data_IF_872807481150
#
_entry.id   IF_872807481150
#
_cell.length_a   1.000
_cell.length_b   1.000
_cell.length_c   1.000
_cell.angle_alpha   90.00
_cell.angle_beta   90.00
_cell.angle_gamma   90.00
#
_symmetry.space_group_name_H-M   'P 1'
#
loop_
_entity.id
_entity.type
_entity.pdbx_description
1 polymer ?
#
# COMPACT_ATOMS: atom_id res chain seq x y z
N UNK A 1 5.67 -4.14 -45.66
CA UNK A 1 4.88 -4.44 -45.52
C UNK A 1 4.34 -4.99 -43.66
N UNK A 2 4.77 -4.01 -42.99
CA UNK A 2 4.79 -4.51 -41.53
C UNK A 2 3.59 -4.73 -40.95
N UNK A 3 2.74 -5.81 -40.72
CA UNK A 3 1.66 -5.83 -39.71
C UNK A 3 1.97 -5.30 -38.86
N UNK A 4 2.07 -4.45 -38.01
CA UNK A 4 1.81 -4.44 -36.69
C UNK A 4 0.66 -4.78 -36.00
N UNK A 5 0.26 -6.14 -35.72
CA UNK A 5 -0.65 -6.78 -34.88
C UNK A 5 -0.05 -6.24 -33.32
N UNK A 6 -0.72 -4.80 -33.21
CA UNK A 6 -1.56 -4.40 -31.87
C UNK A 6 -1.90 -5.16 -30.91
N UNK A 7 -1.68 -5.97 -30.42
CA UNK A 7 -2.20 -7.10 -29.69
C UNK A 7 -2.56 -6.24 -28.41
N UNK A 8 -4.38 -6.74 -28.59
CA UNK A 8 -5.14 -5.88 -27.31
C UNK A 8 -4.15 -6.11 -25.75
N UNK A 9 -4.18 -5.20 -25.06
CA UNK A 9 -3.65 -6.03 -23.40
C UNK A 9 -3.83 -7.12 -22.90
N UNK A 10 -5.71 -7.35 -22.87
CA UNK A 10 -6.13 -8.78 -22.84
C UNK A 10 -5.56 -9.33 -22.97
N UNK A 11 -5.28 -9.60 -24.65
CA UNK A 11 -4.25 -10.74 -25.35
C UNK A 11 -2.64 -10.65 -25.08
N UNK A 12 -2.23 -10.15 -25.06
CA UNK A 12 -1.03 -9.45 -23.75
C UNK A 12 -1.03 -10.89 -22.77
N UNK A 13 -2.02 -10.00 -21.87
CA UNK A 13 -1.87 -10.49 -20.43
C UNK A 13 -2.12 -12.00 -20.62
N UNK A 14 -3.54 -12.82 -21.73
CA UNK A 14 -3.86 -14.36 -21.81
C UNK A 14 -2.31 -14.72 -22.19
N UNK A 15 -1.76 -14.26 -23.13
CA UNK A 15 -0.39 -14.68 -23.61
C UNK A 15 0.55 -14.98 -22.55
N UNK A 16 0.65 -13.91 -21.68
CA UNK A 16 1.62 -13.55 -20.63
C UNK A 16 1.37 -14.74 -19.39
N UNK A 17 -0.05 -15.31 -19.12
CA UNK A 17 -0.60 -16.20 -18.14
C UNK A 17 -0.18 -17.50 -18.33
N UNK A 18 0.30 -18.11 -19.88
CA UNK A 18 0.33 -18.90 -20.39
C UNK A 18 2.24 -19.40 -20.32
N UNK A 19 2.83 -17.73 -20.37
CA UNK A 19 4.53 -17.66 -20.42
C UNK A 19 5.13 -18.59 -19.22
N UNK A 20 6.53 -18.90 -19.50
CA UNK A 20 7.36 -18.76 -18.18
C UNK A 20 7.87 -17.91 -17.91
N UNK A 21 7.96 -18.03 -16.41
CA UNK A 21 7.93 -17.07 -15.75
C UNK A 21 9.58 -16.18 -16.16
N UNK A 22 9.60 -14.44 -15.91
CA UNK A 22 10.47 -14.11 -16.72
C UNK A 22 10.65 -13.67 -18.41
N UNK A 23 9.99 -14.35 -19.32
CA UNK A 23 9.97 -14.62 -20.27
C UNK A 23 9.79 -13.03 -20.87
N UNK A 24 10.02 -12.72 -22.32
CA UNK A 24 9.93 -11.17 -23.07
C UNK A 24 8.12 -11.25 -22.92
N UNK A 25 7.40 -12.36 -23.24
CA UNK A 25 6.22 -11.78 -23.18
C UNK A 25 5.30 -11.37 -21.94
N UNK A 26 5.58 -11.95 -21.22
CA UNK A 26 5.28 -11.43 -19.78
C UNK A 26 6.24 -10.08 -19.57
N UNK A 27 7.33 -9.30 -19.53
CA UNK A 27 7.96 -8.03 -19.56
C UNK A 27 7.15 -7.42 -20.52
N UNK A 28 7.08 -7.53 -21.45
CA UNK A 28 5.93 -6.83 -22.60
C UNK A 28 4.31 -6.28 -21.80
N UNK A 29 3.86 -7.48 -21.49
CA UNK A 29 2.43 -7.35 -21.00
C UNK A 29 2.81 -6.54 -19.58
N UNK A 30 3.78 -6.62 -18.42
CA UNK A 30 3.46 -5.81 -17.27
C UNK A 30 3.81 -4.36 -17.36
N UNK A 31 5.15 -4.25 -18.64
CA UNK A 31 5.04 -2.54 -19.10
C UNK A 31 3.73 -1.86 -19.74
N UNK A 32 3.20 -2.76 -20.58
CA UNK A 32 2.24 -2.32 -21.02
C UNK A 32 0.72 -1.80 -20.08
N UNK A 33 0.73 -3.08 -19.03
CA UNK A 33 0.14 -3.33 -17.77
C UNK A 33 0.32 -1.69 -17.26
N UNK A 34 1.64 -1.33 -16.68
CA UNK A 34 2.02 -0.21 -16.32
C UNK A 34 1.85 0.88 -16.83
N UNK A 35 1.80 1.09 -18.03
CA UNK A 35 1.13 1.99 -18.86
C UNK A 35 -0.27 2.73 -18.73
N UNK A 36 -0.81 1.52 -19.01
CA UNK A 36 -2.11 1.93 -18.52
C UNK A 36 -2.98 2.48 -17.54
N UNK A 37 -2.30 2.93 -16.35
CA UNK A 37 -2.07 3.73 -14.84
C UNK A 37 -2.89 4.99 -15.58
N UNK A 38 -2.13 5.71 -16.08
CA UNK A 38 -2.61 7.41 -16.63
C UNK A 38 -3.91 6.97 -17.62
N UNK A 39 -4.50 5.59 -17.82
CA UNK A 39 -5.11 5.58 -18.92
C UNK A 39 -6.74 6.27 -18.03
N UNK A 40 -7.50 6.90 -18.61
CA UNK A 40 -9.04 7.59 -18.12
C UNK A 40 -9.68 6.27 -17.87
N UNK A 41 -9.64 4.97 -18.91
CA UNK A 41 -10.33 3.97 -18.90
C UNK A 41 -10.20 3.08 -18.02
N UNK A 42 -11.67 3.48 -17.19
CA UNK A 42 -11.54 2.04 -15.82
C UNK A 42 -11.51 0.83 -16.03
N UNK A 43 -12.09 0.46 -17.49
CA UNK A 43 -12.01 -1.32 -17.58
C UNK A 43 -10.30 -1.47 -17.99
N UNK A 44 -9.62 -0.29 -18.37
CA UNK A 44 -8.10 -0.59 -18.35
C UNK A 44 -7.11 -0.49 -17.31
N UNK A 45 -7.20 0.07 -16.60
CA UNK A 45 -6.76 0.57 -15.31
C UNK A 45 -7.04 -0.39 -14.45
N UNK A 46 -8.43 -1.36 -14.68
CA UNK A 46 -8.78 -2.63 -13.52
C UNK A 46 -8.46 -3.74 -13.97
N UNK A 47 -7.42 -3.23 -15.14
CA UNK A 47 -6.45 -4.95 -15.25
C UNK A 47 -5.02 -4.88 -13.73
N UNK A 48 -5.24 -3.67 -13.56
CA UNK A 48 -3.82 -3.37 -13.22
C UNK A 48 -3.66 -4.52 -11.72
N UNK A 49 -4.65 -4.14 -10.84
CA UNK A 49 -5.04 -4.40 -9.30
C UNK A 49 -5.28 -6.27 -10.19
N UNK A 50 -5.37 -6.87 -11.18
CA UNK A 50 -5.45 -8.19 -11.12
C UNK A 50 -4.57 -8.81 -11.67
N UNK A 51 -3.67 -8.17 -12.51
CA UNK A 51 -2.43 -8.67 -13.12
C UNK A 51 -1.27 -8.66 -12.24
N UNK A 52 -0.85 -7.44 -12.18
CA UNK A 52 0.11 -6.74 -11.56
C UNK A 52 0.71 -7.46 -10.69
N UNK A 53 0.12 -7.71 -9.36
CA UNK A 53 0.67 -8.74 -8.25
C UNK A 53 1.24 -10.16 -9.16
N UNK A 54 0.90 -10.75 -10.05
CA UNK A 54 1.37 -11.85 -10.57
C UNK A 54 2.54 -11.93 -11.67
N UNK A 55 2.46 -10.78 -12.05
CA UNK A 55 3.52 -10.04 -13.06
C UNK A 55 4.97 -9.45 -12.47
N UNK A 56 4.64 -8.52 -12.50
CA UNK A 56 6.20 -7.62 -11.47
C UNK A 56 7.21 -8.63 -10.50
N UNK A 57 6.57 -9.56 -9.96
CA UNK A 57 7.83 -10.29 -8.78
C UNK A 57 8.56 -10.86 -10.30
N UNK A 58 8.13 -10.92 -11.35
CA UNK A 58 9.60 -11.88 -12.53
C UNK A 58 10.42 -10.64 -12.69
N UNK A 59 10.17 -9.39 -12.88
CA UNK A 59 10.90 -8.34 -13.16
C UNK A 59 11.14 -7.35 -12.64
N UNK A 60 12.47 -8.01 -10.84
CA UNK A 60 12.53 -6.77 -9.93
C UNK A 60 13.24 -5.57 -10.46
N UNK A 61 14.13 -5.41 -11.71
CA UNK A 61 13.53 -4.18 -12.49
C UNK A 61 12.12 -2.86 -12.68
N UNK A 62 11.07 -3.62 -13.00
CA UNK A 62 10.13 -2.79 -13.06
C UNK A 62 9.26 -2.60 -11.91
N UNK A 63 9.94 -2.83 -10.57
CA UNK A 63 9.22 -2.98 -9.28
C UNK A 63 8.52 -1.89 -8.82
N UNK A 64 9.62 -0.66 -9.23
CA UNK A 64 9.53 0.78 -8.76
C UNK A 64 8.34 1.64 -9.20
N UNK A 65 8.50 1.01 -11.29
CA UNK A 65 7.03 1.58 -11.83
C UNK A 65 6.24 0.61 -12.16
N UNK A 66 6.07 -0.24 -11.49
CA UNK A 66 4.99 -1.25 -11.11
C UNK A 66 4.18 -0.43 -9.56
N UNK A 67 4.73 -0.55 -8.35
CA UNK A 67 4.63 0.54 -7.09
C UNK A 67 3.88 1.87 -7.71
N UNK A 68 4.84 2.34 -8.76
CA UNK A 68 3.88 4.26 -9.09
C UNK A 68 2.56 3.49 -9.57
N UNK A 69 2.51 2.98 -10.55
CA UNK A 69 1.39 2.20 -10.75
C UNK A 69 0.47 1.78 -9.96
N UNK A 70 0.36 1.30 -8.66
CA UNK A 70 -0.39 1.15 -8.08
C UNK A 70 -1.11 2.80 -7.20
N UNK A 71 -0.14 3.28 -6.87
CA UNK A 71 0.04 5.04 -6.87
C UNK A 71 -1.11 5.69 -7.46
N UNK A 72 -1.08 5.21 -8.77
CA UNK A 72 -2.06 5.96 -9.74
C UNK A 72 -3.02 5.25 -9.82
N UNK A 73 -3.42 4.45 -9.54
CA UNK A 73 -4.53 3.50 -9.12
C UNK A 73 -5.45 3.92 -7.89
N UNK A 74 -4.50 4.25 -6.89
CA UNK A 74 -5.27 4.92 -5.28
C UNK A 74 -5.48 6.34 -5.57
N UNK A 75 -5.21 6.61 -6.67
CA UNK A 75 -5.63 8.31 -6.71
C UNK A 75 -6.67 8.52 -8.20
N UNK A 76 -6.86 7.44 -8.73
CA UNK A 76 -8.06 7.89 -9.61
C UNK A 76 -9.42 8.28 -9.16
N UNK A 77 -9.52 8.87 -10.18
CA UNK A 77 -10.94 9.82 -10.29
C UNK A 77 -12.19 8.64 -9.36
N UNK A 78 -12.59 7.58 -9.83
CA UNK A 78 -13.54 6.54 -10.20
C UNK A 78 -13.30 6.01 -8.70
N UNK A 79 -14.06 6.26 -7.52
CA UNK A 79 -13.91 5.26 -6.11
C UNK A 79 -13.60 3.70 -6.34
N UNK A 80 -14.23 2.98 -6.41
CA UNK A 80 -14.40 2.06 -7.11
C UNK A 80 -12.51 1.62 -7.67
N UNK A 81 -12.21 1.97 -7.88
CA UNK A 81 -10.86 1.73 -8.72
C UNK A 81 -9.43 2.24 -7.68
N UNK A 82 -10.19 3.58 -6.92
CA UNK A 82 -8.98 3.99 -5.58
C UNK A 82 -9.24 2.18 -4.45
N UNK A 83 -10.14 2.33 -4.54
CA UNK A 83 -10.56 1.04 -3.36
C UNK A 83 -9.55 -0.38 -3.75
N UNK A 84 -9.88 -0.39 -5.29
CA UNK A 84 -9.17 -1.60 -5.70
C UNK A 84 -7.34 -0.95 -5.60
N UNK A 85 -7.04 0.11 -6.17
CA UNK A 85 -5.37 0.54 -5.33
C UNK A 85 -4.74 0.15 -3.89
N UNK A 86 -5.88 0.96 -3.34
CA UNK A 86 -5.45 0.69 -1.70
C UNK A 86 -4.93 -1.26 -1.10
N UNK A 87 -5.99 -1.83 -2.08
CA UNK A 87 -5.69 -3.10 -1.77
C UNK A 87 -4.36 -3.50 -2.68
N UNK A 88 -4.53 -3.21 -3.70
CA UNK A 88 -3.38 -3.44 -4.53
C UNK A 88 -1.78 -3.36 -3.97
N UNK A 89 -2.03 -1.94 -3.25
CA UNK A 89 -0.59 -1.50 -2.47
C UNK A 89 -0.53 -2.54 -1.36
N UNK A 90 -1.42 -3.08 -0.65
CA UNK A 90 -1.03 -4.13 0.25
C UNK A 90 -0.68 -5.46 -0.51
N UNK A 91 -1.39 -5.79 -1.38
CA UNK A 91 -0.86 -7.13 -1.80
C UNK A 91 0.46 -7.11 -2.67
N UNK A 92 0.92 -6.08 -3.01
CA UNK A 92 2.48 -5.57 -3.67
C UNK A 92 3.12 -5.70 -2.49
N UNK A 93 2.56 -5.19 -0.84
CA UNK A 93 3.27 -5.31 0.50
C UNK A 93 3.79 -6.53 0.86
N UNK A 94 3.05 -7.79 0.62
CA UNK A 94 2.69 -9.08 1.03
C UNK A 94 3.97 -9.99 -0.31
N UNK A 95 4.07 -8.93 -1.08
CA UNK A 95 4.98 -9.77 -2.14
C UNK A 95 6.37 -9.88 -1.94
N UNK A 96 6.87 -8.74 -1.11
CA UNK A 96 8.09 -8.77 -0.84
C UNK A 96 8.73 -7.68 -0.86
N UNK A 97 8.36 -6.14 -0.36
CA UNK A 97 8.72 -4.80 -0.16
C UNK A 97 9.75 -4.84 1.20
N UNK A 98 10.43 -3.76 1.40
CA UNK A 98 11.51 -3.68 2.09
C UNK A 98 10.52 -3.05 3.55
N UNK A 99 11.15 -2.49 4.55
CA UNK A 99 10.33 -2.24 5.81
C UNK A 99 10.53 -0.64 5.53
N UNK A 100 11.21 0.16 4.60
CA UNK A 100 11.17 1.34 4.13
C UNK A 100 9.99 1.78 3.28
N UNK A 101 9.44 0.80 2.18
CA UNK A 101 8.57 0.18 1.21
C UNK A 101 7.20 0.35 2.29
N UNK A 102 7.19 -0.31 2.97
CA UNK A 102 5.89 -0.32 3.71
C UNK A 102 5.46 0.59 4.83
N UNK A 103 6.69 1.57 5.09
CA UNK A 103 6.66 3.05 5.97
C UNK A 103 5.77 3.81 5.14
N UNK A 104 6.16 3.91 3.79
CA UNK A 104 6.13 4.55 2.04
C UNK A 104 4.91 4.78 1.63
N UNK A 105 3.89 3.40 1.85
CA UNK A 105 2.51 2.76 1.27
C UNK A 105 1.64 3.03 2.68
N UNK A 106 2.02 2.82 4.01
CA UNK A 106 1.65 3.06 4.64
C UNK A 106 1.39 4.65 4.89
N UNK A 107 2.21 5.54 5.02
CA UNK A 107 2.00 7.44 4.62
C UNK A 107 0.73 6.72 3.55
N UNK A 108 1.15 6.72 2.21
CA UNK A 108 0.08 6.82 1.04
C UNK A 108 -1.30 6.67 1.98
N UNK A 109 -1.17 5.33 2.40
CA UNK A 109 -2.68 5.16 2.47
C UNK A 109 -3.27 5.73 3.62
N UNK A 110 -2.73 6.51 4.81
CA UNK A 110 -3.18 7.57 5.62
C UNK A 110 -3.76 8.63 5.56
N UNK A 111 -2.75 9.05 3.87
CA UNK A 111 -3.17 10.60 3.19
C UNK A 111 -4.44 10.22 2.73
N UNK A 112 -4.63 9.58 1.77
CA UNK A 112 -5.87 8.93 0.95
C UNK A 112 -7.20 8.90 2.06
N UNK A 113 -6.58 8.29 3.20
CA UNK A 113 -7.89 8.11 4.27
C UNK A 113 -8.08 9.23 5.12
N UNK A 114 -7.18 10.34 5.29
CA UNK A 114 -7.43 11.73 5.62
C UNK A 114 -8.51 12.32 4.67
N UNK A 115 -7.92 12.25 3.38
CA UNK A 115 -8.85 12.47 2.40
C UNK A 115 -10.57 12.50 1.77
N UNK A 116 -10.63 10.93 2.55
CA UNK A 116 -11.90 9.87 2.19
C UNK A 116 -12.52 10.83 3.42
N UNK A 117 -12.19 10.84 4.66
CA UNK A 117 -12.97 11.51 5.98
C UNK A 117 -13.02 12.86 5.40
N UNK A 118 -12.21 13.63 4.99
CA UNK A 118 -13.27 15.44 4.38
C UNK A 118 -14.21 15.02 3.01
N UNK A 119 -14.08 14.04 2.79
CA UNK A 119 -14.99 13.79 1.94
C UNK A 119 -16.17 12.75 2.44
N UNK A 120 -16.40 12.20 3.67
CA UNK A 120 -17.27 11.56 4.02
C UNK A 120 -17.40 10.22 3.77
N UNK A 121 -16.30 9.23 2.92
CA UNK A 121 -16.60 8.37 2.10
C UNK A 121 -16.43 7.40 3.11
N UNK A 122 -17.45 7.20 3.77
CA UNK A 122 -17.35 5.69 4.49
C UNK A 122 -16.58 4.13 4.12
N UNK A 123 -17.28 4.18 3.23
CA UNK A 123 -16.96 3.29 1.93
C UNK A 123 -15.37 2.88 2.01
N UNK A 124 -14.43 3.86 1.51
CA UNK A 124 -13.37 4.18 1.31
C UNK A 124 -12.28 4.18 2.77
N UNK A 125 -12.84 4.75 3.81
CA UNK A 125 -12.28 4.93 5.10
C UNK A 125 -12.22 3.54 5.59
N UNK A 126 -13.28 2.61 5.35
CA UNK A 126 -13.68 1.01 6.12
C UNK A 126 -12.36 0.68 5.34
N UNK A 127 -12.48 0.75 3.84
CA UNK A 127 -11.57 0.19 2.94
C UNK A 127 -9.72 0.22 3.31
N UNK A 128 -9.60 1.54 3.73
CA UNK A 128 -7.95 1.95 4.09
C UNK A 128 -7.73 1.58 4.95
N UNK A 129 -8.61 1.73 6.35
CA UNK A 129 -8.58 0.84 8.03
C UNK A 129 -8.09 -0.41 7.66
N UNK A 130 -8.83 -1.61 6.85
CA UNK A 130 -8.17 -2.51 6.41
C UNK A 130 -7.11 -2.68 6.09
N UNK A 131 -6.74 -1.73 5.28
CA UNK A 131 -5.50 -1.71 4.19
C UNK A 131 -4.14 -1.63 5.29
N UNK A 132 -4.39 -0.35 5.97
CA UNK A 132 -3.34 0.15 7.03
C UNK A 132 -2.86 -0.86 8.12
N UNK A 133 -4.21 -1.84 8.77
CA UNK A 133 -3.95 -2.74 9.74
C UNK A 133 -3.48 -4.00 8.63
N UNK A 134 -3.30 -4.42 7.80
CA UNK A 134 -2.76 -5.16 6.80
C UNK A 134 -1.50 -5.17 6.73
N UNK A 135 -1.02 -4.17 6.68
CA UNK A 135 0.36 -3.22 6.86
C UNK A 135 0.85 -3.44 8.35
N UNK A 136 0.32 -2.98 8.99
CA UNK A 136 1.10 -3.53 10.51
C UNK A 136 0.74 -4.47 10.61
N UNK A 137 -0.07 -5.86 10.36
CA UNK A 137 0.61 -6.97 10.76
C UNK A 137 1.53 -7.60 9.85
N UNK A 138 1.90 -6.77 8.30
CA UNK A 138 3.05 -7.37 7.95
C UNK A 138 4.25 -6.91 8.52
N UNK A 139 4.18 -5.55 8.58
CA UNK A 139 5.56 -5.14 9.22
C UNK A 139 5.08 -4.08 10.19
N UNK A 140 4.57 -4.38 11.58
CA UNK A 140 4.67 -3.23 12.51
C UNK A 140 5.55 -2.61 13.16
N UNK A 141 6.74 -2.60 12.33
CA UNK A 141 7.86 -1.54 12.77
C UNK A 141 7.30 -0.61 12.22
N UNK A 142 7.94 -1.49 11.16
CA UNK A 142 7.76 0.19 9.98
C UNK A 142 6.63 1.10 9.96
N UNK A 143 5.23 0.67 10.04
CA UNK A 143 3.68 0.77 9.91
C UNK A 143 3.60 1.81 11.20
N UNK A 144 3.69 1.19 11.87
CA UNK A 144 3.79 1.71 13.74
C UNK A 144 4.79 2.97 14.26
N UNK A 145 5.80 3.04 13.46
CA UNK A 145 7.06 3.58 13.42
C UNK A 145 6.54 4.69 12.53
N UNK A 146 6.32 4.57 11.88
CA UNK A 146 5.86 5.57 10.62
C UNK A 146 4.78 6.44 11.36
N UNK A 147 3.56 5.81 11.59
CA UNK A 147 2.65 6.03 12.26
C UNK A 147 2.63 6.82 13.53
N UNK A 148 3.67 6.89 14.64
CA UNK A 148 3.96 7.39 15.85
C UNK A 148 5.01 8.69 15.24
N UNK A 149 5.52 8.68 14.34
CA UNK A 149 6.58 9.72 13.58
C UNK A 149 5.16 10.82 13.40
N UNK A 150 4.19 9.98 12.61
CA UNK A 150 3.42 11.41 12.03
C UNK A 150 2.78 11.95 13.39
N UNK A 151 2.46 11.23 14.39
CA UNK A 151 1.62 11.68 15.27
C UNK A 151 2.49 12.54 16.44
N UNK A 152 4.14 12.59 16.22
CA UNK A 152 5.02 13.64 17.05
C UNK A 152 5.06 14.86 16.20
N UNK A 153 4.41 15.03 15.07
CA UNK A 153 5.22 15.76 14.01
C UNK A 153 3.63 16.86 14.05
N UNK A 154 3.66 17.87 13.64
CA UNK A 154 2.78 19.01 12.91
C UNK A 154 1.85 18.21 11.77
N UNK A 155 1.21 17.24 11.09
CA UNK A 155 0.61 16.68 10.23
C UNK A 155 -0.46 17.07 9.93
N UNK A 156 -1.19 16.59 8.98
CA UNK A 156 -2.02 17.55 8.55
C UNK A 156 -3.15 16.00 8.82
N UNK A 157 -2.86 14.78 8.79
CA UNK A 157 -3.53 13.74 9.41
C UNK A 157 -3.78 14.11 11.01
N UNK A 158 -5.70 14.40 11.39
CA UNK A 158 -5.47 14.01 12.11
C UNK A 158 -5.24 13.10 13.77
N UNK A 159 -4.90 13.38 14.53
CA UNK A 159 -4.21 12.46 15.55
C UNK A 159 -5.57 11.86 16.36
N UNK A 160 -6.30 12.14 15.80
CA UNK A 160 -7.64 10.99 16.43
C UNK A 160 -8.03 10.06 15.67
N UNK A 161 -7.82 10.08 14.16
CA UNK A 161 -7.76 9.37 13.01
C UNK A 161 -6.74 7.60 13.49
N UNK A 162 -5.72 8.40 13.93
CA UNK A 162 -4.56 7.26 13.45
C UNK A 162 -4.76 6.69 15.20
N UNK A 163 -5.37 7.36 15.75
CA UNK A 163 -5.85 7.13 17.37
C UNK A 163 -6.64 5.96 17.05
N UNK A 164 -7.76 6.22 16.49
CA UNK A 164 -9.06 5.45 16.44
C UNK A 164 -8.90 3.92 15.42
N UNK A 165 -7.33 3.97 14.45
CA UNK A 165 -6.74 2.86 14.27
C UNK A 165 -5.70 1.75 15.22
N UNK A 166 -5.39 2.56 16.06
CA UNK A 166 -4.30 2.22 16.94
C UNK A 166 -5.37 1.72 18.36
N UNK A 167 -6.23 2.10 18.89
CA UNK A 167 -6.75 1.88 20.03
C UNK A 167 -7.92 0.76 19.35
N UNK A 168 -8.44 0.27 17.91
CA UNK A 168 -9.26 -0.50 17.66
C UNK A 168 -8.48 -1.94 17.66
N UNK A 169 -9.11 -3.48 16.92
CA UNK A 169 -8.80 -4.50 17.21
C UNK A 169 -7.18 -4.72 16.90
N UNK A 170 -6.50 -3.91 16.46
CA UNK A 170 -4.86 -4.02 16.27
C UNK A 170 -4.40 -3.38 17.27
N UNK A 171 -4.90 -2.86 18.74
CA UNK A 171 -3.99 -3.13 19.91
C UNK A 171 -3.63 -4.41 20.41
N UNK A 172 -4.15 -5.51 20.16
CA UNK A 172 -3.72 -6.80 20.59
C UNK A 172 -2.29 -7.12 19.32
N UNK A 173 -2.13 -6.48 17.89
CA UNK A 173 -0.92 -6.42 17.02
C UNK A 173 0.18 -5.94 17.59
N UNK A 174 0.03 -4.90 18.00
CA UNK A 174 0.83 -3.31 18.53
C UNK A 174 1.71 -3.67 19.78
N UNK A 175 0.26 -3.85 20.75
CA UNK A 175 0.68 -4.71 22.12
C UNK A 175 1.81 -6.09 22.50
N UNK A 176 1.13 -7.25 21.28
CA UNK A 176 2.02 -7.80 20.86
C UNK A 176 3.75 -7.81 20.18
N UNK A 177 3.85 -6.91 19.59
CA UNK A 177 4.62 -6.00 18.79
C UNK A 177 5.84 -5.57 20.35
N UNK A 178 5.28 -4.63 20.75
CA UNK A 178 6.04 -3.65 22.05
C UNK A 178 6.40 -4.64 23.25
N UNK A 179 5.32 -5.87 22.99
CA UNK A 179 5.57 -7.20 24.07
C UNK A 179 6.51 -8.16 23.54
N UNK A 180 7.11 -8.18 22.64
CA UNK A 180 8.01 -9.03 21.67
C UNK A 180 9.33 -8.48 21.99
N UNK A 181 10.24 -9.44 22.84
CA UNK A 181 11.95 -9.08 22.93
C UNK A 181 12.32 -8.63 21.64
N UNK A 182 13.32 -7.16 21.87
CA UNK A 182 14.03 -6.47 20.76
C UNK A 182 14.65 -7.58 19.81
N UNK A 183 14.92 -7.43 18.30
CA UNK A 183 15.61 -8.39 17.52
C UNK A 183 17.00 -7.01 17.00
N UNK A 184 17.47 -6.91 18.46
CA UNK A 184 18.29 -6.10 18.51
C UNK A 184 17.93 -4.56 19.06
N UNK A 185 19.70 -3.90 19.08
CA UNK A 185 19.74 -2.45 19.73
C UNK A 185 17.97 -1.46 19.45
N UNK A 186 18.63 -1.48 17.92
CA UNK A 186 17.69 -0.34 17.24
C UNK A 186 16.19 -0.74 17.39
N UNK A 187 15.79 -2.07 17.26
CA UNK A 187 14.49 -2.62 17.35
C UNK A 187 13.98 -2.04 19.05
N UNK A 188 14.89 -1.89 20.13
CA UNK A 188 14.35 -1.76 21.50
C UNK A 188 13.86 -0.21 21.29
N UNK A 189 15.20 1.02 20.67
CA UNK A 189 15.30 1.95 20.89
C UNK A 189 13.76 2.47 20.14
N UNK A 190 13.17 1.87 18.72
CA UNK A 190 12.14 2.20 18.31
C UNK A 190 10.84 1.94 19.01
N UNK A 191 10.63 1.11 19.81
CA UNK A 191 9.96 0.29 20.42
C UNK A 191 9.44 1.11 21.58
N UNK A 192 10.43 1.70 21.91
CA UNK A 192 10.65 2.65 23.32
C UNK A 192 10.37 4.23 22.85
N UNK A 193 10.22 4.55 22.02
CA UNK A 193 9.55 5.73 21.29
C UNK A 193 8.70 5.79 20.54
N UNK A 194 7.78 4.47 19.86
CA UNK A 194 6.69 4.47 20.10
C UNK A 194 5.96 4.19 21.38
N UNK A 195 6.18 3.83 22.48
CA UNK A 195 5.66 3.60 23.78
C UNK A 195 6.19 5.10 24.51
N UNK A 196 6.58 6.06 24.05
CA UNK A 196 6.46 7.42 24.91
C UNK A 196 5.75 8.40 23.85
N UNK A 197 5.94 8.29 22.45
CA UNK A 197 4.49 8.94 21.83
C UNK A 197 3.07 8.42 22.07
N UNK A 198 2.86 7.33 22.31
CA UNK A 198 1.54 6.66 22.25
C UNK A 198 1.08 7.37 23.79
N UNK A 199 2.05 7.07 24.84
CA UNK A 199 1.79 7.71 26.24
C UNK A 199 1.52 9.23 26.08
N UNK A 200 2.56 10.11 25.68
CA UNK A 200 2.44 11.56 25.27
C UNK A 200 0.98 11.55 24.45
N UNK A 201 1.17 11.11 24.14
CA UNK A 201 -0.49 11.48 22.74
C UNK A 201 -1.86 11.32 23.78
N UNK A 202 -1.15 10.00 24.60
CA UNK A 202 -2.77 9.71 25.55
C UNK A 202 -2.75 10.95 26.66
N UNK A 203 -1.80 11.59 26.79
CA UNK A 203 -2.24 12.51 27.99
C UNK A 203 -2.48 13.87 27.15
N UNK A 204 -2.16 14.27 26.74
CA UNK A 204 -2.91 15.91 25.57
C UNK A 204 -4.24 15.37 25.21
N UNK A 205 -5.05 14.69 25.30
CA UNK A 205 -6.15 14.12 26.14
C UNK A 205 -7.06 14.39 27.17
N UNK A 206 -6.41 13.96 28.50
CA UNK A 206 -6.86 14.43 29.80
C UNK A 206 -6.66 15.70 30.75
#
# INVERSE_FOLDING_TARGET
MSGSSTDSLGDLIRKAGNASKGSDVRRTALEQLIQTSSSPSISSVSLIPQHLPSLVPDFPDLWPAGLDAAYDVSEHEDKNVRMQGYRLVVDLARIGVGAEEVGTMTDVLLQSMYTSHQDNSLEEINTLEQCIRSLIHLNPGAAIGLITSLLSKETNVPTKLIWDLIEGPANGDVEAWLGRAAGGEGEADEKRAVKENLFRVSRSRA
#
